data_IF_850783339611
#
_entry.id   IF_850783339611
#
_cell.length_a   1.000
_cell.length_b   1.000
_cell.length_c   1.000
_cell.angle_alpha   90.00
_cell.angle_beta   90.00
_cell.angle_gamma   90.00
#
_symmetry.space_group_name_H-M   'P 1'
#
loop_
_entity.id
_entity.type
_entity.pdbx_description
1 polymer ?
#
# COMPACT_ATOMS: atom_id res chain seq x y z
N UNK A 1 -4.84 -17.00 8.28
CA UNK A 1 -6.17 -16.23 7.86
C UNK A 1 -6.94 -16.21 8.98
N UNK A 2 -8.07 -14.95 9.15
CA UNK A 2 -9.01 -14.66 10.06
C UNK A 2 -10.50 -15.26 9.40
N UNK A 3 -11.49 -14.93 10.22
CA UNK A 3 -12.99 -15.56 9.73
C UNK A 3 -13.42 -15.18 8.68
N UNK A 4 -13.03 -13.34 7.98
CA UNK A 4 -12.99 -12.56 6.93
C UNK A 4 -12.49 -13.00 5.62
N UNK A 5 -11.35 -14.04 5.68
CA UNK A 5 -10.51 -14.96 5.06
C UNK A 5 -9.36 -13.79 4.80
N UNK A 6 -9.26 -12.68 5.39
CA UNK A 6 -8.30 -11.49 5.60
C UNK A 6 -6.97 -12.45 6.48
N UNK A 7 -5.73 -12.04 6.07
CA UNK A 7 -4.61 -12.72 6.79
C UNK A 7 -4.10 -10.97 7.58
N UNK A 8 -4.41 -12.10 9.09
CA UNK A 8 -4.08 -10.75 9.98
C UNK A 8 -2.40 -11.59 10.40
N UNK A 9 -1.37 -10.55 10.39
CA UNK A 9 0.00 -10.89 10.88
C UNK A 9 0.22 -9.91 12.12
N UNK A 10 1.42 -10.89 12.96
CA UNK A 10 2.15 -9.86 13.71
C UNK A 10 1.82 -10.04 15.60
N UNK A 11 2.37 -9.84 16.11
CA UNK A 11 1.99 -9.79 17.54
C UNK A 11 2.97 -9.04 18.03
N UNK A 12 3.03 -8.25 19.71
CA UNK A 12 3.81 -8.02 20.83
C UNK A 12 5.46 -7.16 19.83
N UNK A 13 6.28 -7.81 19.15
CA UNK A 13 7.22 -7.08 19.35
C UNK A 13 7.84 -7.61 17.33
N UNK A 14 7.02 -8.36 16.81
CA UNK A 14 6.99 -8.90 15.47
C UNK A 14 7.17 -7.80 14.07
N UNK A 15 7.80 -7.61 13.42
CA UNK A 15 8.27 -6.86 12.68
C UNK A 15 7.75 -7.52 10.54
N UNK A 16 7.15 -7.69 11.03
CA UNK A 16 5.53 -8.59 9.52
C UNK A 16 5.88 -7.77 8.30
N UNK A 17 6.45 -6.92 8.41
CA UNK A 17 6.14 -5.74 7.23
C UNK A 17 7.55 -5.52 6.90
N UNK A 18 7.56 -4.68 5.34
CA UNK A 18 8.81 -4.04 5.25
C UNK A 18 8.95 -2.37 6.22
N UNK A 19 8.11 -1.94 7.33
CA UNK A 19 8.10 -1.43 7.57
C UNK A 19 8.81 -1.69 8.92
N UNK A 20 9.85 -2.58 8.95
CA UNK A 20 9.92 -2.89 10.08
C UNK A 20 11.28 -2.19 11.47
N UNK A 21 11.36 -1.42 11.33
CA UNK A 21 12.45 -0.54 12.75
C UNK A 21 11.84 -1.09 13.98
N UNK A 22 12.79 -1.50 14.84
CA UNK A 22 12.54 -1.33 15.94
C UNK A 22 13.88 -0.92 17.11
N UNK A 23 13.83 -0.23 17.68
CA UNK A 23 15.04 -0.03 19.01
C UNK A 23 14.66 -0.60 20.45
N UNK A 24 15.19 -1.33 20.40
CA UNK A 24 15.07 -2.16 21.90
C UNK A 24 13.91 -2.96 21.76
N UNK A 25 12.89 -2.46 22.63
CA UNK A 25 11.48 -3.26 22.46
C UNK A 25 10.48 -2.50 22.02
N UNK A 26 10.82 -0.99 20.74
CA UNK A 26 10.11 0.01 20.97
C UNK A 26 9.95 -0.12 19.39
N UNK A 27 8.92 -0.83 18.39
CA UNK A 27 8.15 -0.82 17.00
C UNK A 27 7.93 0.96 16.62
N UNK A 28 8.62 0.96 16.06
CA UNK A 28 8.71 2.18 15.45
C UNK A 28 7.29 2.38 14.54
N UNK A 29 7.14 1.67 13.74
CA UNK A 29 5.91 1.46 12.74
C UNK A 29 5.03 -0.08 13.30
N UNK A 30 4.41 -0.55 14.33
CA UNK A 30 4.16 -1.35 14.38
C UNK A 30 2.57 -1.54 13.51
N UNK A 31 2.82 -2.50 12.79
CA UNK A 31 1.80 -3.19 11.82
C UNK A 31 0.89 -3.91 11.81
N UNK A 32 0.74 -4.84 12.98
CA UNK A 32 0.13 -5.72 13.18
C UNK A 32 -1.25 -5.56 13.07
N UNK A 33 -1.85 -6.66 12.65
CA UNK A 33 -3.23 -6.50 12.37
C UNK A 33 -3.33 -7.58 10.86
N UNK A 34 -4.38 -6.85 10.19
CA UNK A 34 -4.13 -7.27 8.46
C UNK A 34 -3.86 -5.77 7.54
N UNK A 35 -2.20 -5.90 7.81
CA UNK A 35 -1.85 -4.60 6.63
C UNK A 35 -2.16 -4.99 4.98
N UNK A 36 -2.61 -3.54 4.76
CA UNK A 36 -3.27 -3.59 3.66
C UNK A 36 -2.51 -4.07 2.16
N UNK A 37 -1.33 -4.05 1.98
CA UNK A 37 -0.48 -4.78 0.72
C UNK A 37 -0.05 -6.58 0.63
N UNK A 38 -0.27 -6.72 1.94
CA UNK A 38 -0.26 -8.41 2.45
C UNK A 38 -1.71 -9.21 1.95
N UNK A 39 -2.77 -8.31 2.50
CA UNK A 39 -3.91 -8.96 1.66
C UNK A 39 -4.14 -8.61 0.19
N UNK A 40 -3.44 -6.98 -0.28
CA UNK A 40 -3.46 -7.33 -2.02
C UNK A 40 -2.91 -8.31 -2.55
N UNK A 41 -1.47 -8.73 -1.91
CA UNK A 41 -0.74 -9.60 -2.39
C UNK A 41 -1.56 -11.25 -2.45
N UNK A 42 -2.48 -11.18 -1.57
CA UNK A 42 -2.80 -12.79 -0.67
C UNK A 42 -4.17 -12.60 -2.37
N UNK A 43 -4.91 -11.97 -2.16
CA UNK A 43 -5.82 -11.78 -3.04
C UNK A 43 -5.25 -12.09 -4.81
N UNK A 44 -4.13 -11.17 -5.00
CA UNK A 44 -3.40 -11.63 -5.93
C UNK A 44 -2.62 -13.05 -5.92
N UNK A 45 -2.31 -13.60 -5.25
CA UNK A 45 -1.79 -15.12 -5.09
C UNK A 45 -3.40 -16.32 -5.31
N UNK A 46 -4.19 -16.00 -4.40
CA UNK A 46 -5.19 -16.55 -5.22
C UNK A 46 -5.87 -16.19 -6.48
N UNK A 47 -5.43 -14.94 -7.44
CA UNK A 47 -6.56 -15.09 -8.56
C UNK A 47 -5.04 -16.01 -9.74
N UNK A 48 -3.79 -15.63 -9.39
CA UNK A 48 -3.00 -16.50 -10.16
C UNK A 48 -3.06 -18.08 -9.93
N UNK A 49 -3.45 -18.69 -8.65
CA UNK A 49 -3.45 -19.98 -7.89
C UNK A 49 -4.91 -20.38 -8.57
N UNK A 50 -6.01 -19.37 -9.00
CA UNK A 50 -7.52 -20.08 -9.87
C UNK A 50 -6.57 -20.31 -11.67
N UNK A 51 -6.14 -19.61 -11.91
CA UNK A 51 -5.49 -19.00 -13.59
C UNK A 51 -4.69 -20.80 -13.53
N UNK A 52 -3.99 -21.10 -12.81
CA UNK A 52 -3.47 -22.02 -12.88
C UNK A 52 -4.27 -23.37 -12.69
N UNK A 53 -4.87 -23.81 -11.54
CA UNK A 53 -6.10 -24.71 -11.65
C UNK A 53 -6.50 -24.49 -12.90
N UNK A 54 -7.06 -23.89 -13.63
CA UNK A 54 -8.17 -23.91 -14.59
C UNK A 54 -7.04 -24.38 -15.97
N UNK A 55 -5.86 -23.57 -16.15
CA UNK A 55 -4.78 -23.86 -17.00
C UNK A 55 -4.43 -25.71 -16.86
N UNK A 56 -4.51 -26.64 -15.77
CA UNK A 56 -3.87 -27.28 -15.49
C UNK A 56 -5.16 -28.29 -15.60
N UNK A 57 -6.41 -27.92 -15.84
CA UNK A 57 -7.59 -28.73 -15.90
C UNK A 57 -8.12 -29.36 -14.13
N UNK A 58 -7.87 -28.71 -13.15
CA UNK A 58 -7.27 -28.91 -11.34
C UNK A 58 -8.55 -28.39 -11.01
N UNK A 59 -8.92 -28.88 -9.51
CA UNK A 59 -10.41 -28.40 -9.04
C UNK A 59 -9.56 -26.80 -8.64
N UNK A 60 -10.46 -25.80 -8.39
CA UNK A 60 -10.20 -24.68 -8.22
C UNK A 60 -10.71 -24.15 -7.14
N UNK A 61 -10.70 -24.18 -6.08
CA UNK A 61 -11.23 -23.44 -4.71
C UNK A 61 -11.00 -22.06 -4.30
N UNK A 62 -10.02 -21.87 -5.32
CA UNK A 62 -9.01 -20.20 -5.20
C UNK A 62 -10.18 -19.64 -5.41
N UNK A 63 -11.09 -19.28 -6.40
CA UNK A 63 -11.97 -18.37 -7.15
C UNK A 63 -12.68 -18.09 -5.74
N UNK A 64 -13.63 -18.99 -5.45
CA UNK A 64 -14.89 -18.21 -4.15
C UNK A 64 -14.21 -17.69 -3.19
N UNK A 65 -12.55 -18.58 -2.72
CA UNK A 65 -12.28 -17.25 -1.59
C UNK A 65 -11.46 -16.09 -2.00
N UNK A 66 -10.93 -15.57 -3.62
CA UNK A 66 -10.32 -14.74 -3.99
C UNK A 66 -11.62 -13.91 -4.01
N UNK A 67 -12.69 -13.97 -4.79
CA UNK A 67 -14.32 -13.35 -3.94
C UNK A 67 -14.52 -12.83 -2.87
N UNK A 68 -14.54 -13.94 -1.55
CA UNK A 68 -14.62 -13.43 0.04
C UNK A 68 -14.03 -12.41 -0.14
N UNK A 69 -12.38 -12.93 -0.36
CA UNK A 69 -11.08 -11.90 0.04
C UNK A 69 -11.43 -10.50 -0.21
N UNK A 70 -11.84 -10.25 -1.73
CA UNK A 70 -12.16 -8.98 -2.19
C UNK A 70 -13.09 -8.26 -1.49
N UNK A 71 -14.52 -9.23 -1.57
CA UNK A 71 -15.54 -8.52 -0.74
C UNK A 71 -15.15 -7.55 1.01
N UNK A 72 -14.49 -8.50 1.44
CA UNK A 72 -13.81 -8.68 2.49
C UNK A 72 -12.91 -7.07 3.05
N UNK A 73 -11.93 -7.14 1.69
CA UNK A 73 -10.92 -6.60 1.85
C UNK A 73 -11.30 -4.70 1.60
N UNK A 74 -12.59 -4.52 0.40
CA UNK A 74 -13.32 -3.19 0.41
C UNK A 74 -14.11 -2.83 1.44
N UNK A 75 -14.79 -3.87 2.08
CA UNK A 75 -15.34 -3.15 3.19
C UNK A 75 -14.41 -3.03 4.62
N UNK A 76 -13.56 -3.69 4.92
CA UNK A 76 -12.46 -3.16 5.67
C UNK A 76 -11.56 -2.05 5.75
N UNK A 77 -11.13 -1.84 4.97
CA UNK A 77 -9.95 -1.44 4.21
C UNK A 77 -10.19 0.12 3.86
N UNK A 78 -11.77 0.15 3.21
CA UNK A 78 -12.10 1.35 2.50
C UNK A 78 -12.03 2.29 3.30
N UNK A 79 -10.98 3.86 3.53
CA UNK A 79 -11.61 4.65 4.33
C UNK A 79 -12.63 6.09 3.69
N UNK A 80 -13.47 6.00 3.77
CA UNK A 80 -14.79 6.79 3.18
C UNK A 80 -14.26 8.58 3.35
N UNK A 81 -14.08 8.82 4.85
CA UNK A 81 -13.62 10.10 4.86
C UNK A 81 -12.35 10.66 4.21
N UNK A 82 -11.49 9.73 4.29
CA UNK A 82 -9.95 10.08 3.60
C UNK A 82 -9.98 9.88 2.02
N UNK A 83 -10.85 9.31 1.41
CA UNK A 83 -10.96 8.53 0.53
C UNK A 83 -9.65 7.50 -0.30
N UNK A 84 -9.41 6.89 0.58
CA UNK A 84 -7.74 5.76 0.29
C UNK A 84 -8.36 4.89 1.50
N UNK A 85 -7.67 3.74 1.47
CA UNK A 85 -6.93 2.41 2.02
C UNK A 85 -6.79 2.76 3.65
N UNK A 86 -7.03 2.23 4.67
CA UNK A 86 -6.76 2.07 6.18
C UNK A 86 -5.33 1.15 5.57
N UNK A 87 -4.31 2.00 6.44
CA UNK A 87 -2.77 1.14 6.13
C UNK A 87 -2.34 0.02 7.24
N UNK A 88 -3.83 -0.50 8.26
CA UNK A 88 -3.47 -1.58 8.69
C UNK A 88 -5.30 -1.68 9.19
N UNK A 89 -5.77 -2.72 9.60
CA UNK A 89 -7.15 -2.89 9.94
C UNK A 89 -6.42 -4.46 11.46
N UNK A 90 -7.17 -3.96 12.39
CA UNK A 90 -7.26 -4.92 13.52
C UNK A 90 -8.57 -4.85 14.44
N UNK A 91 -9.72 -5.73 14.35
CA UNK A 91 -10.51 -5.91 14.89
C UNK A 91 -11.25 -4.45 14.74
N UNK A 92 -11.67 -3.41 16.07
CA UNK A 92 -11.86 -2.57 15.79
C UNK A 92 -11.31 -1.46 15.52
N UNK A 93 -10.50 -0.98 15.17
CA UNK A 93 -9.01 -0.17 15.15
C UNK A 93 -8.57 -0.22 13.95
N UNK A 94 -8.84 0.77 13.02
CA UNK A 94 -8.74 0.93 11.80
C UNK A 94 -7.59 2.10 11.25
N UNK A 95 -6.14 1.66 11.04
CA UNK A 95 -5.22 2.76 11.03
C UNK A 95 -5.27 3.97 9.84
N UNK A 96 -5.61 5.21 10.04
CA UNK A 96 -6.43 6.24 8.98
C UNK A 96 -5.01 6.69 8.23
N UNK A 97 -3.40 6.80 9.03
CA UNK A 97 -2.55 6.91 8.18
C UNK A 97 -2.07 6.82 6.94
N UNK A 98 -2.30 7.86 6.53
CA UNK A 98 -2.13 7.74 4.72
C UNK A 98 -0.81 7.14 4.41
N UNK A 99 -0.36 5.79 4.36
CA UNK A 99 0.85 5.47 3.89
C UNK A 99 0.89 4.69 2.22
N UNK A 100 1.94 4.27 1.69
CA UNK A 100 1.81 4.38 0.65
C UNK A 100 1.52 2.77 -0.13
N UNK A 101 1.52 1.98 1.12
CA UNK A 101 1.08 0.44 1.27
C UNK A 101 0.11 0.33 0.36
N UNK A 102 -0.86 0.81 0.07
CA UNK A 102 -2.22 0.82 -0.51
C UNK A 102 -1.98 0.62 -2.12
N UNK A 103 -0.78 1.23 -2.99
CA UNK A 103 -0.24 1.50 -3.52
C UNK A 103 -0.57 0.00 -4.49
N UNK A 104 0.14 -1.27 -3.58
CA UNK A 104 -0.37 -2.35 -3.96
C UNK A 104 -1.48 -2.95 -4.37
N UNK A 105 -2.90 -2.82 -3.47
CA UNK A 105 -4.01 -3.08 -3.85
C UNK A 105 -4.66 -2.54 -5.24
N UNK A 106 -3.97 -1.62 -6.07
CA UNK A 106 -3.98 -0.78 -7.29
C UNK A 106 -2.95 -1.31 -8.69
N UNK A 107 -1.55 -1.55 -8.43
CA UNK A 107 -0.29 -1.62 -9.47
C UNK A 107 -0.28 -3.30 -9.39
N UNK A 108 -0.77 -4.36 -8.51
CA UNK A 108 -0.48 -5.59 -8.90
C UNK A 108 -1.42 -6.51 -9.98
N UNK A 109 -0.97 -7.32 -10.58
CA UNK A 109 -2.14 -8.13 -11.88
C UNK A 109 -3.21 -7.81 -11.75
N UNK A 110 -3.75 -8.19 -10.85
CA UNK A 110 -5.67 -8.00 -9.94
C UNK A 110 -5.87 -7.03 -9.32
N UNK A 111 -6.41 -5.82 -9.87
CA UNK A 111 -6.95 -5.27 -9.03
C UNK A 111 -7.89 -5.66 -8.34
N UNK A 112 -7.94 -5.41 -6.87
CA UNK A 112 -8.72 -6.05 -5.88
C UNK A 112 -9.88 -4.56 -5.50
N UNK A 113 -9.53 -3.62 -5.98
CA UNK A 113 -10.62 -2.59 -5.78
C UNK A 113 -11.39 -2.31 -6.91
N UNK A 114 -12.59 -2.04 -6.80
CA UNK A 114 -13.58 -1.32 -8.09
C UNK A 114 -12.85 0.01 -8.40
N UNK A 115 -13.04 0.33 -9.85
CA UNK A 115 -12.13 1.20 -10.67
C UNK A 115 -12.21 2.79 -9.93
N UNK A 116 -13.71 2.96 -9.14
CA UNK A 116 -13.38 4.58 -8.60
C UNK A 116 -12.94 4.68 -7.50
N UNK A 117 -12.59 3.72 -6.79
CA UNK A 117 -12.13 3.53 -5.24
C UNK A 117 -10.12 3.34 -5.82
N UNK A 118 -9.89 2.57 -7.11
CA UNK A 118 -8.94 2.38 -7.24
C UNK A 118 -8.01 3.99 -7.64
N UNK A 119 -9.22 4.34 -8.34
CA UNK A 119 -8.70 6.12 -8.88
C UNK A 119 -8.28 7.21 -7.56
N UNK A 120 -9.25 6.81 -6.58
CA UNK A 120 -8.92 7.90 -5.63
C UNK A 120 -7.86 7.63 -4.72
N UNK A 121 -7.38 6.06 -4.41
CA UNK A 121 -6.74 5.72 -3.90
C UNK A 121 -4.87 6.39 -4.61
N UNK A 122 -4.86 6.04 -5.98
CA UNK A 122 -3.97 6.51 -6.71
C UNK A 122 -4.17 8.49 -6.32
N UNK A 123 -4.97 8.75 -6.79
CA UNK A 123 -5.39 10.23 -6.22
C UNK A 123 -4.61 11.21 -5.22
N UNK A 124 -5.05 9.57 -4.26
CA UNK A 124 -4.57 10.47 -2.57
C UNK A 124 -2.57 9.91 -2.40
N UNK A 125 -2.51 9.36 -3.09
CA UNK A 125 -0.97 8.79 -2.80
C UNK A 125 -0.18 9.82 -3.80
N UNK A 126 -0.78 10.29 -4.85
CA UNK A 126 0.03 11.44 -5.47
C UNK A 126 0.05 12.83 -5.08
N UNK A 127 -1.15 12.72 -4.09
CA UNK A 127 -1.34 14.28 -3.62
C UNK A 127 -0.27 14.34 -2.28
N UNK A 128 -0.34 13.45 -1.65
CA UNK A 128 0.46 13.13 -0.20
C UNK A 128 1.64 12.85 -0.20
N UNK A 129 1.60 11.65 -1.28
CA UNK A 129 2.92 11.34 -0.67
C UNK A 129 4.15 11.10 -1.72
N UNK A 130 4.11 11.44 -3.31
CA UNK A 130 4.96 12.32 -4.42
C UNK A 130 5.91 12.64 -3.53
N UNK A 131 7.13 12.28 -3.72
CA UNK A 131 7.92 13.25 -3.19
C UNK A 131 9.37 13.07 -4.14
N UNK A 132 9.70 13.63 -5.45
CA UNK A 132 11.34 13.87 -6.04
C UNK A 132 10.81 12.12 -6.59
N UNK A 133 11.85 11.47 -6.65
CA UNK A 133 12.02 9.99 -7.31
C UNK A 133 11.28 8.68 -6.63
N UNK A 134 10.75 9.23 -5.52
CA UNK A 134 9.86 8.41 -4.75
C UNK A 134 8.77 8.54 -4.30
N UNK A 135 8.15 7.82 -3.05
CA UNK A 135 6.89 8.07 -2.45
C UNK A 135 7.34 8.25 -0.97
N UNK A 136 6.98 9.36 -0.26
CA UNK A 136 7.05 9.65 1.21
C UNK A 136 6.32 8.12 2.21
N UNK A 137 7.01 7.56 3.00
CA UNK A 137 6.17 6.36 3.80
C UNK A 137 5.33 6.56 4.97
N UNK A 138 5.24 8.09 5.15
CA UNK A 138 3.95 8.84 5.47
C UNK A 138 3.41 10.41 5.43
N UNK A 139 2.25 10.45 5.16
CA UNK A 139 1.79 11.85 4.78
C UNK A 139 2.46 13.02 5.73
N UNK A 140 2.90 14.38 5.36
CA UNK A 140 2.62 15.22 5.85
C UNK A 140 2.85 16.18 7.19
N UNK A 141 1.19 15.48 7.00
CA UNK A 141 -0.10 15.87 7.60
C UNK A 141 -0.26 15.16 8.90
N UNK A 142 0.37 14.33 9.00
CA UNK A 142 0.59 13.29 10.60
C UNK A 142 1.50 13.68 11.23
N UNK A 143 1.03 13.82 12.46
CA UNK A 143 1.72 14.15 13.62
C UNK A 143 3.13 13.76 14.16
N UNK A 144 2.96 11.92 13.63
CA UNK A 144 4.70 11.43 13.51
C UNK A 144 5.66 11.45 12.17
N UNK A 145 5.21 12.75 11.54
CA UNK A 145 5.67 12.22 10.21
C UNK A 145 7.08 13.53 10.79
N UNK A 146 8.10 12.79 10.16
CA UNK A 146 9.68 12.93 9.99
C UNK A 146 10.61 13.25 8.50
N UNK A 147 10.88 14.37 8.25
CA UNK A 147 10.94 14.42 6.78
C UNK A 147 12.49 14.47 6.43
N UNK A 148 13.52 13.96 7.79
CA UNK A 148 14.64 14.29 7.73
C UNK A 148 15.25 12.87 8.45
N UNK A 149 15.60 12.01 7.21
CA UNK A 149 16.84 10.92 8.21
C UNK A 149 18.30 11.25 7.92
N UNK A 150 18.49 11.73 9.14
CA UNK A 150 19.75 12.21 9.59
C UNK A 150 20.42 12.23 11.20
N UNK A 151 21.12 12.28 11.72
CA UNK A 151 21.59 12.75 12.97
C UNK A 151 21.79 11.12 13.43
N UNK A 152 21.82 10.93 14.84
CA UNK A 152 21.72 9.98 15.55
C UNK A 152 20.84 8.91 15.40
N UNK A 153 20.92 7.40 15.76
CA UNK A 153 20.69 6.60 15.37
C UNK A 153 18.77 6.40 15.37
N UNK A 154 19.27 6.59 16.92
CA UNK A 154 17.21 6.39 17.66
C UNK A 154 16.63 7.52 16.49
N UNK A 155 17.16 9.19 16.48
CA UNK A 155 16.44 9.72 15.28
C UNK A 155 16.14 9.28 14.08
N UNK A 156 17.35 8.84 13.25
CA UNK A 156 17.22 8.26 11.92
C UNK A 156 16.18 6.98 11.92
N UNK A 157 16.61 6.09 13.11
CA UNK A 157 15.41 4.80 13.11
C UNK A 157 13.48 5.01 13.13
N UNK A 158 13.61 6.07 14.12
CA UNK A 158 12.29 6.77 14.36
C UNK A 158 11.64 7.49 13.24
N UNK A 159 12.68 8.24 12.22
CA UNK A 159 12.13 8.61 11.23
C UNK A 159 12.24 7.86 9.85
N UNK A 160 12.56 6.26 9.75
CA UNK A 160 13.38 5.79 8.52
C UNK A 160 11.43 5.59 7.84
N UNK A 161 10.70 4.92 8.64
CA UNK A 161 9.49 4.86 7.51
C UNK A 161 8.38 5.46 8.12
N UNK A 162 8.53 6.66 8.87
CA UNK A 162 7.89 8.11 9.45
C UNK A 162 7.94 9.46 8.07
N UNK A 163 8.02 9.13 7.24
CA UNK A 163 7.89 10.00 6.43
C UNK A 163 9.29 10.23 5.27
N UNK A 164 10.47 9.25 5.24
CA UNK A 164 11.31 9.44 4.15
C UNK A 164 11.00 8.93 2.91
N UNK A 165 11.09 9.09 2.03
CA UNK A 165 10.76 8.60 1.07
C UNK A 165 12.05 7.51 0.13
N UNK A 166 10.70 6.65 -0.23
CA UNK A 166 10.98 5.33 -0.89
C UNK A 166 11.17 5.28 -2.16
N UNK A 167 12.21 4.89 -2.72
CA UNK A 167 12.39 4.84 -4.51
C UNK A 167 11.69 3.33 -5.23
N UNK A 168 11.48 2.28 -4.54
CA UNK A 168 11.40 1.43 -5.01
C UNK A 168 9.77 1.27 -5.37
N UNK A 169 8.92 2.12 -4.06
CA UNK A 169 7.15 2.26 -4.25
C UNK A 169 6.96 2.90 -5.59
N UNK A 170 7.89 4.09 -6.40
CA UNK A 170 7.17 4.40 -7.18
C UNK A 170 7.23 3.61 -8.53
N UNK A 171 7.59 2.42 -8.73
CA UNK A 171 6.92 1.51 -9.52
C UNK A 171 5.94 1.38 -9.56
N UNK A 172 5.25 0.91 -8.21
CA UNK A 172 3.84 0.27 -8.28
C UNK A 172 3.00 1.71 -8.19
N UNK A 173 3.34 2.71 -7.90
CA UNK A 173 2.48 4.03 -8.24
C UNK A 173 2.93 4.72 -9.81
N UNK A 174 3.54 4.16 -10.85
CA UNK A 174 3.71 4.24 -12.01
C UNK A 174 2.98 3.70 -12.69
N UNK A 175 2.41 2.21 -12.16
CA UNK A 175 2.12 0.81 -13.27
C UNK A 175 0.49 1.17 -12.80
N UNK A 176 0.34 1.68 -11.15
CA UNK A 176 -1.25 1.68 -10.77
C UNK A 176 -1.74 3.36 -11.94
N UNK A 177 -1.08 4.25 -12.23
CA UNK A 177 -1.31 5.46 -13.15
C UNK A 177 -1.66 4.99 -14.57
N UNK A 178 -0.74 3.72 -15.11
CA UNK A 178 -1.02 3.41 -16.42
C UNK A 178 -1.68 2.45 -16.87
N UNK A 179 -2.90 2.23 -15.85
CA UNK A 179 -3.80 1.31 -16.00
C UNK A 179 -5.02 1.66 -16.79
N UNK A 180 -5.52 1.24 -17.77
CA UNK A 180 -6.69 2.02 -19.10
C UNK A 180 -7.44 2.82 -18.83
N UNK A 181 -8.25 2.64 -17.53
CA UNK A 181 -8.91 3.06 -16.81
C UNK A 181 -8.58 4.74 -16.16
N UNK A 182 -7.43 4.28 -16.02
CA UNK A 182 -7.16 5.72 -15.04
C UNK A 182 -6.00 6.52 -16.40
N UNK A 183 -6.11 6.18 -17.07
CA UNK A 183 -4.97 7.05 -18.25
C UNK A 183 -5.32 8.52 -18.47
N UNK A 184 -6.28 8.96 -18.15
CA UNK A 184 -7.20 10.53 -18.37
C UNK A 184 -6.05 11.30 -17.00
N UNK A 185 -5.29 10.61 -16.12
CA UNK A 185 -4.32 10.91 -15.34
C UNK A 185 -2.99 10.84 -15.92
N UNK A 186 -2.77 9.94 -17.01
CA UNK A 186 -1.06 9.96 -17.45
C UNK A 186 -0.70 10.94 -18.35
N UNK A 187 -2.06 11.61 -19.16
CA UNK A 187 -2.01 12.79 -20.05
C UNK A 187 -1.33 14.38 -19.86
N UNK A 188 -1.77 14.78 -18.51
CA UNK A 188 -1.15 15.70 -17.62
C UNK A 188 0.41 15.43 -16.78
N UNK A 189 0.50 13.80 -16.26
CA UNK A 189 1.48 13.25 -15.67
C UNK A 189 3.18 13.50 -16.16
N UNK A 190 2.99 12.68 -17.34
CA UNK A 190 4.28 12.52 -18.18
C UNK A 190 4.84 14.19 -17.81
N UNK A 191 4.21 15.16 -18.16
CA UNK A 191 5.03 16.43 -18.31
C UNK A 191 5.44 16.75 -16.61
N UNK A 192 4.91 16.12 -15.81
CA UNK A 192 5.17 16.81 -14.37
C UNK A 192 6.34 15.59 -13.67
N UNK A 193 6.14 13.94 -13.94
CA UNK A 193 7.15 13.27 -13.58
C UNK A 193 8.71 13.73 -14.52
N UNK A 194 8.65 14.15 -16.02
CA UNK A 194 9.48 14.12 -16.87
C UNK A 194 9.84 15.56 -16.53
N UNK A 195 9.29 16.61 -15.84
CA UNK A 195 9.72 17.99 -15.57
C UNK A 195 10.20 18.09 -14.18
N UNK A 196 9.62 17.24 -12.86
CA UNK A 196 9.96 16.88 -11.72
C UNK A 196 11.83 16.35 -11.89
N UNK A 197 12.14 15.16 -12.57
CA UNK A 197 13.33 14.74 -13.27
C UNK A 197 13.93 15.70 -14.19
N UNK A 198 13.76 16.47 -15.07
CA UNK A 198 14.27 17.06 -15.26
C UNK A 198 15.02 18.94 -14.34
N UNK A 199 14.08 19.13 -13.09
CA UNK A 199 14.14 19.90 -12.22
C UNK A 199 15.57 19.22 -11.74
N UNK A 200 16.03 18.25 -11.45
CA UNK A 200 16.95 17.52 -10.52
C UNK A 200 18.11 17.29 -11.25
N UNK A 201 18.36 17.61 -12.45
CA UNK A 201 19.88 17.38 -13.19
C UNK A 201 19.95 15.53 -13.31
N UNK A 202 19.23 14.59 -13.67
CA UNK A 202 19.54 13.44 -14.51
C UNK A 202 18.52 13.31 -16.06
#
# INVERSE_FOLDING_TARGET
MDSDCLIHAGSGIDQVTWMDVRVGDWVVTPRHGKPVEINALWYNALQVMSELAQYFEEEDPYKDLAEQVARSFVAEFWNEKKQCLYDVVDNNLKDDSIRPNQIYAVSLPYTILPEGKAKAVVTTVERELVAGPGLRSLSRDHKDYHPIYCGCLPKRDAAYHQGTAWGYLIGGFITAVSVPSLKFLMEMHLIIVVAAMHRHGV
#
